data_IF_438005770558
#
_entry.id   IF_438005770558
#
_cell.length_a   1.000
_cell.length_b   1.000
_cell.length_c   1.000
_cell.angle_alpha   90.00
_cell.angle_beta   90.00
_cell.angle_gamma   90.00
#
_symmetry.space_group_name_H-M   'P 1'
#
loop_
_entity.id
_entity.type
_entity.pdbx_description
1 polymer ?
#
# COMPACT_ATOMS: atom_id res chain seq x y z
N UNK A 1 41.64 -14.71 28.09
CA UNK A 1 41.44 -14.98 26.58
C UNK A 1 40.56 -15.11 25.85
N UNK A 2 40.57 -16.92 26.05
CA UNK A 2 39.49 -18.04 25.17
C UNK A 2 38.22 -17.34 25.35
N UNK A 3 37.95 -17.31 26.52
CA UNK A 3 36.45 -17.59 27.54
C UNK A 3 35.72 -16.35 26.24
N UNK A 4 36.39 -15.06 26.64
CA UNK A 4 35.97 -13.15 26.29
C UNK A 4 36.20 -14.00 24.54
N UNK A 5 36.88 -14.55 23.85
CA UNK A 5 36.57 -14.37 22.16
C UNK A 5 35.16 -15.45 22.21
N UNK A 6 34.98 -16.89 22.97
CA UNK A 6 34.23 -17.59 22.89
C UNK A 6 32.91 -17.22 23.15
N UNK A 7 32.69 -15.58 23.87
CA UNK A 7 31.26 -15.10 24.63
C UNK A 7 30.96 -13.80 23.27
N UNK A 8 31.83 -13.46 22.76
CA UNK A 8 31.79 -12.37 21.46
C UNK A 8 31.54 -13.08 20.38
N UNK A 9 32.00 -14.40 20.03
CA UNK A 9 31.39 -15.33 18.99
C UNK A 9 29.76 -15.85 19.46
N UNK A 10 29.76 -15.88 20.30
CA UNK A 10 28.39 -16.56 20.35
C UNK A 10 26.70 -15.39 20.35
N UNK A 11 27.51 -14.14 20.84
CA UNK A 11 27.22 -12.98 20.44
C UNK A 11 26.61 -12.26 19.55
N UNK A 12 27.69 -12.27 18.70
CA UNK A 12 27.69 -12.15 17.65
C UNK A 12 26.88 -12.95 16.43
N UNK A 13 26.94 -14.27 16.67
CA UNK A 13 25.94 -15.29 15.93
C UNK A 13 24.43 -15.12 16.35
N UNK A 14 24.85 -15.10 17.87
CA UNK A 14 22.97 -14.73 17.94
C UNK A 14 22.55 -13.31 17.41
N UNK A 15 23.52 -11.87 17.25
CA UNK A 15 22.89 -11.23 16.67
C UNK A 15 22.98 -11.45 15.48
N UNK A 16 23.58 -11.78 14.75
CA UNK A 16 23.48 -12.40 13.56
C UNK A 16 21.83 -13.24 13.23
N UNK A 17 21.82 -13.81 13.87
CA UNK A 17 20.80 -14.77 13.86
C UNK A 17 19.52 -14.01 13.76
N UNK A 18 19.23 -13.13 15.00
CA UNK A 18 18.20 -12.16 14.77
C UNK A 18 17.93 -11.34 13.99
N UNK A 19 19.18 -11.00 13.26
CA UNK A 19 19.03 -10.13 11.79
C UNK A 19 18.28 -10.65 10.57
N UNK A 20 18.69 -11.75 10.42
CA UNK A 20 18.31 -12.61 9.14
C UNK A 20 16.68 -12.95 9.48
N UNK A 21 16.13 -12.62 8.39
CA UNK A 21 14.79 -13.11 7.99
C UNK A 21 14.63 -14.62 7.46
N UNK A 22 14.27 -15.21 8.38
CA UNK A 22 14.55 -16.75 8.31
C UNK A 22 13.01 -17.29 7.64
N UNK A 23 11.70 -16.14 7.34
CA UNK A 23 11.14 -16.30 6.62
C UNK A 23 10.99 -16.20 5.16
N UNK A 24 12.10 -15.84 4.78
CA UNK A 24 12.79 -15.70 3.36
C UNK A 24 13.70 -16.66 2.76
N UNK A 25 13.71 -17.99 3.56
CA UNK A 25 14.38 -19.26 3.53
C UNK A 25 14.02 -20.01 2.75
N UNK A 26 14.48 -21.15 1.79
CA UNK A 26 13.72 -21.76 1.72
C UNK A 26 12.98 -23.01 2.34
N UNK A 27 13.75 -23.41 3.16
CA UNK A 27 12.74 -24.25 4.28
C UNK A 27 11.68 -23.74 4.36
N UNK A 28 11.91 -22.74 5.78
CA UNK A 28 10.57 -21.95 5.38
C UNK A 28 9.29 -22.26 4.44
N UNK A 29 9.79 -21.78 3.20
CA UNK A 29 8.71 -21.76 2.31
C UNK A 29 7.84 -23.28 1.54
N UNK A 30 9.44 -24.46 2.04
CA UNK A 30 8.92 -25.66 1.95
C UNK A 30 7.82 -26.25 2.61
N UNK A 31 8.33 -25.65 3.97
CA UNK A 31 7.22 -26.15 5.13
C UNK A 31 6.06 -25.12 5.25
N UNK A 32 5.52 -24.51 4.34
CA UNK A 32 4.62 -23.56 4.13
C UNK A 32 3.83 -24.48 3.05
N UNK A 33 4.48 -24.67 1.81
CA UNK A 33 3.74 -25.53 0.90
C UNK A 33 3.63 -27.05 1.01
N UNK A 34 4.31 -27.62 2.24
CA UNK A 34 4.01 -28.65 2.99
C UNK A 34 2.51 -28.82 3.57
N UNK A 35 1.62 -27.85 3.58
CA UNK A 35 0.78 -27.34 4.69
C UNK A 35 -0.34 -26.65 3.71
N UNK A 36 -0.06 -25.80 2.96
CA UNK A 36 -0.65 -24.64 2.63
C UNK A 36 -1.41 -25.67 1.51
N UNK A 37 -2.93 -25.65 0.78
CA UNK A 37 -4.11 -26.41 0.43
C UNK A 37 -4.45 -25.61 -0.87
N UNK A 38 -4.56 -24.08 -0.27
CA UNK A 38 -5.37 -23.31 -1.20
C UNK A 38 -4.25 -22.02 -2.07
N UNK A 39 -3.53 -21.92 -1.58
CA UNK A 39 -2.19 -21.11 -1.93
C UNK A 39 -0.48 -21.93 -2.23
N UNK A 40 0.53 -21.18 -2.96
CA UNK A 40 1.73 -21.75 -3.68
C UNK A 40 2.50 -20.68 -2.87
N UNK A 41 3.56 -20.74 -2.38
CA UNK A 41 4.64 -20.49 -1.91
C UNK A 41 5.72 -20.30 -2.58
N UNK A 42 6.52 -19.15 -2.77
CA UNK A 42 7.63 -19.14 -3.65
C UNK A 42 8.74 -18.20 -3.29
N UNK A 43 10.28 -18.20 -4.04
CA UNK A 43 10.72 -16.99 -3.10
C UNK A 43 10.51 -15.42 -4.49
N UNK A 44 10.11 -14.57 -3.20
CA UNK A 44 9.52 -13.01 -4.28
C UNK A 44 10.90 -12.00 -3.28
N UNK A 45 11.65 -12.48 -2.45
CA UNK A 45 12.97 -11.68 -2.17
C UNK A 45 13.81 -11.76 -2.15
N UNK A 46 15.13 -11.28 -2.00
CA UNK A 46 16.66 -12.16 -1.71
C UNK A 46 16.52 -12.72 -0.37
N UNK A 47 16.66 -14.06 -0.31
CA UNK A 47 16.46 -14.04 0.68
C UNK A 47 17.82 -13.80 2.26
N UNK A 48 19.06 -13.09 1.39
CA UNK A 48 19.93 -12.14 2.01
C UNK A 48 18.93 -10.84 2.39
N UNK A 49 17.97 -10.58 2.50
CA UNK A 49 17.44 -9.27 2.79
C UNK A 49 17.33 -9.43 4.24
N UNK A 50 17.62 -8.05 4.84
CA UNK A 50 17.17 -8.39 6.39
C UNK A 50 15.85 -8.08 7.13
N UNK A 51 15.50 -8.65 7.98
CA UNK A 51 14.08 -8.55 8.53
C UNK A 51 13.53 -6.78 8.78
N UNK A 52 14.79 -6.23 9.18
CA UNK A 52 14.26 -4.74 9.30
C UNK A 52 13.93 -4.01 7.96
N UNK A 53 14.43 -4.45 6.95
CA UNK A 53 14.35 -4.13 5.53
C UNK A 53 12.95 -4.61 4.84
N UNK A 54 12.39 -5.71 5.50
CA UNK A 54 11.09 -6.11 5.05
C UNK A 54 10.21 -5.25 6.01
N UNK A 55 10.53 -5.10 7.11
CA UNK A 55 9.73 -4.49 8.21
C UNK A 55 9.55 -2.83 7.97
N UNK A 56 10.09 -2.44 7.27
CA UNK A 56 10.28 -0.80 6.42
C UNK A 56 9.04 -1.33 5.87
N UNK A 57 9.11 -1.81 4.65
CA UNK A 57 7.77 -2.03 3.78
C UNK A 57 6.50 -1.86 4.43
N UNK A 58 6.27 -2.46 5.39
CA UNK A 58 4.62 -2.81 6.16
C UNK A 58 4.53 -0.88 6.95
N UNK A 59 4.19 0.24 5.62
CA UNK A 59 4.01 1.48 6.49
C UNK A 59 2.87 1.78 7.24
N UNK A 60 1.92 0.95 6.50
CA UNK A 60 0.31 1.09 7.27
C UNK A 60 0.12 1.22 8.95
N UNK A 61 -0.47 2.28 9.07
CA UNK A 61 -0.24 2.07 10.60
C UNK A 61 -1.73 2.25 11.21
N UNK A 62 -2.04 1.90 12.32
CA UNK A 62 -2.92 1.46 13.13
C UNK A 62 -3.85 0.87 12.21
N UNK A 63 -3.88 -0.18 12.03
CA UNK A 63 -4.67 -1.73 11.61
C UNK A 63 -5.57 -1.79 12.87
N UNK A 64 -5.32 -1.71 14.23
CA UNK A 64 -6.26 -1.54 15.24
C UNK A 64 -6.91 -0.75 15.84
N UNK A 65 -6.56 0.54 14.86
CA UNK A 65 -7.61 2.00 15.40
C UNK A 65 -9.04 1.68 14.88
N UNK A 66 -9.41 0.99 13.84
CA UNK A 66 -10.85 0.32 13.45
C UNK A 66 -11.46 -0.09 14.34
N UNK A 67 -10.76 -1.18 15.61
CA UNK A 67 -11.99 -1.25 16.91
C UNK A 67 -12.10 0.11 17.72
N UNK A 68 -11.39 0.82 17.93
CA UNK A 68 -11.37 1.83 18.70
C UNK A 68 -12.46 2.88 18.15
N UNK A 69 -12.81 3.22 16.95
CA UNK A 69 -13.50 3.77 16.19
C UNK A 69 -15.08 3.54 16.25
N UNK A 70 -15.44 4.72 16.42
CA UNK A 70 -17.16 5.13 16.64
C UNK A 70 -17.95 4.35 15.64
N UNK A 71 -18.75 4.04 16.11
CA UNK A 71 -20.00 3.41 14.98
C UNK A 71 -20.24 4.68 13.66
N UNK A 72 -20.32 5.92 14.73
CA UNK A 72 -20.67 7.06 13.57
C UNK A 72 -19.72 7.56 12.73
N UNK A 73 -18.82 6.95 12.78
CA UNK A 73 -17.34 7.32 11.60
C UNK A 73 -17.64 5.98 10.53
N UNK A 74 -17.97 4.87 10.40
CA UNK A 74 -19.00 4.03 9.51
C UNK A 74 -19.87 4.27 8.89
N UNK A 75 -19.83 4.61 7.41
CA UNK A 75 -20.39 4.01 6.18
C UNK A 75 -21.35 3.39 6.28
N UNK A 76 -22.43 3.19 6.86
CA UNK A 76 -23.34 1.91 7.30
C UNK A 76 -24.51 2.06 6.22
N UNK A 77 -25.18 3.52 5.98
CA UNK A 77 -26.22 3.61 4.53
C UNK A 77 -25.29 4.56 3.47
N UNK A 78 -26.11 4.44 2.57
CA UNK A 78 -25.79 5.21 1.01
C UNK A 78 -27.37 4.86 0.30
N UNK A 79 -27.78 6.11 -0.49
CA UNK A 79 -28.77 5.72 -0.97
C UNK A 79 -28.29 4.79 -2.16
N UNK A 80 -26.60 4.72 -2.74
CA UNK A 80 -25.93 3.75 -4.11
C UNK A 80 -26.42 2.50 -3.56
N UNK A 81 -26.85 2.00 -1.97
CA UNK A 81 -26.82 0.92 -1.12
C UNK A 81 -27.79 0.25 -1.65
N UNK A 82 -29.11 0.72 -1.74
CA UNK A 82 -30.56 0.44 -1.52
C UNK A 82 -30.67 -0.48 -2.70
N UNK A 83 -30.40 -0.59 -3.67
CA UNK A 83 -30.41 -1.10 -4.93
C UNK A 83 -29.26 -2.04 -5.18
N UNK A 84 -28.63 -2.15 -4.18
CA UNK A 84 -27.64 -3.43 -4.24
C UNK A 84 -27.85 -4.91 -3.84
N UNK A 85 -28.89 -4.80 -3.07
CA UNK A 85 -28.86 -6.06 -1.66
C UNK A 85 -28.92 -7.01 -2.22
N UNK A 86 -29.73 -7.27 -3.70
CA UNK A 86 -29.91 -8.58 -4.33
C UNK A 86 -29.13 -8.23 -5.54
N UNK A 87 -27.88 -7.52 -5.67
CA UNK A 87 -27.58 -7.56 -6.46
C UNK A 87 -25.92 -7.85 -6.86
N UNK A 88 -25.25 -7.87 -5.66
CA UNK A 88 -24.03 -8.29 -5.30
C UNK A 88 -23.86 -9.52 -6.27
N UNK A 89 -22.91 -9.60 -6.92
CA UNK A 89 -22.46 -10.62 -8.00
C UNK A 89 -21.11 -11.76 -7.14
N UNK A 90 -21.19 -13.15 -7.28
CA UNK A 90 -20.31 -13.63 -6.97
C UNK A 90 -19.14 -13.80 -7.17
N UNK A 91 -19.16 -12.88 -8.23
CA UNK A 91 -17.42 -12.74 -9.17
C UNK A 91 -17.77 -11.12 -9.30
N UNK A 92 -16.65 -10.08 -8.92
CA UNK A 92 -16.62 -8.81 -9.42
C UNK A 92 -15.39 -8.34 -9.79
N UNK A 93 -14.66 -7.85 -10.89
CA UNK A 93 -13.44 -7.27 -10.80
C UNK A 93 -13.59 -5.92 -11.76
N UNK A 94 -13.06 -4.82 -11.10
CA UNK A 94 -13.37 -3.60 -11.39
C UNK A 94 -12.96 -3.14 -12.15
N UNK A 95 -11.63 -4.02 -13.17
CA UNK A 95 -11.08 -3.97 -14.26
C UNK A 95 -11.61 -3.63 -15.09
N UNK A 96 -13.12 -4.94 -14.85
CA UNK A 96 -13.65 -5.07 -15.92
C UNK A 96 -15.03 -4.14 -15.89
N UNK A 97 -15.41 -3.89 -15.20
CA UNK A 97 -16.53 -3.00 -14.80
C UNK A 97 -16.43 -1.74 -15.34
N UNK A 98 -15.12 -0.83 -14.99
CA UNK A 98 -14.51 0.19 -15.49
C UNK A 98 -13.46 0.24 -16.19
N UNK A 99 -13.70 -0.31 -17.59
CA UNK A 99 -12.58 -0.57 -18.67
C UNK A 99 -11.80 0.79 -19.11
N UNK A 100 -12.91 1.62 -19.01
CA UNK A 100 -12.42 3.37 -19.43
C UNK A 100 -11.03 3.72 -18.43
N UNK A 101 -11.49 3.07 -16.89
CA UNK A 101 -10.50 3.71 -16.15
C UNK A 101 -8.70 3.09 -16.15
N UNK A 102 -7.98 3.08 -16.91
CA UNK A 102 -6.54 2.70 -16.90
C UNK A 102 -6.06 2.62 -15.95
N UNK A 103 -5.87 3.66 -14.54
CA UNK A 103 -5.42 3.92 -13.46
C UNK A 103 -6.12 2.50 -12.85
N UNK A 104 -7.41 1.98 -12.86
CA UNK A 104 -7.47 0.88 -12.24
C UNK A 104 -6.86 -0.47 -12.77
N UNK A 105 -6.34 -1.03 -11.47
CA UNK A 105 -5.30 -2.07 -11.77
C UNK A 105 -4.06 -1.75 -12.67
N UNK A 106 -3.18 -0.57 -12.25
CA UNK A 106 -1.85 -0.10 -11.89
C UNK A 106 -1.21 -0.58 -11.18
N UNK A 107 -0.39 -1.40 -11.52
CA UNK A 107 0.42 -2.18 -10.09
C UNK A 107 1.47 -0.86 -9.69
N UNK A 108 2.20 -0.04 -8.80
CA UNK A 108 3.07 0.65 -8.38
C UNK A 108 3.73 0.42 -7.18
N UNK A 109 5.33 0.92 -7.21
CA UNK A 109 6.03 0.22 -6.33
C UNK A 109 6.34 1.10 -5.65
N UNK A 110 6.40 1.13 -3.90
CA UNK A 110 6.66 2.19 -3.15
C UNK A 110 8.33 2.01 -2.86
N UNK A 111 9.38 1.74 -3.82
CA UNK A 111 10.51 1.49 -3.28
C UNK A 111 10.76 1.26 -1.73
N UNK A 112 12.18 1.65 -1.72
CA UNK A 112 12.38 0.90 -0.31
C UNK A 112 12.20 2.55 0.90
N UNK A 113 10.76 2.37 1.36
CA UNK A 113 10.13 3.44 1.49
C UNK A 113 8.90 2.71 1.97
N UNK A 114 8.69 3.43 3.66
CA UNK A 114 7.29 2.44 3.83
C UNK A 114 6.23 3.39 3.64
N UNK A 115 5.66 3.81 2.33
CA UNK A 115 4.72 4.44 1.96
C UNK A 115 3.28 3.70 1.16
N UNK A 116 3.08 2.68 1.71
CA UNK A 116 2.14 1.78 1.26
C UNK A 116 0.85 2.36 1.46
N UNK A 117 1.25 3.07 2.36
CA UNK A 117 -0.72 3.87 3.42
C UNK A 117 -0.68 5.18 2.17
N UNK A 118 0.10 6.10 1.34
CA UNK A 118 -0.02 6.49 0.45
C UNK A 118 -0.09 6.10 -0.97
N UNK A 119 0.44 5.48 -1.52
CA UNK A 119 0.30 4.75 -2.82
C UNK A 119 -1.10 3.99 -2.59
N UNK A 120 -1.41 3.48 -2.09
CA UNK A 120 -2.72 2.78 -1.77
C UNK A 120 -3.86 3.81 -1.76
N UNK A 121 -3.74 4.84 -0.92
CA UNK A 121 -4.69 5.59 -0.63
C UNK A 121 -5.04 6.78 -1.88
N UNK A 122 -3.75 7.05 -2.61
CA UNK A 122 -3.72 7.85 -3.40
C UNK A 122 -4.31 7.18 -4.76
N UNK A 123 -3.96 5.68 -5.16
CA UNK A 123 -4.72 4.77 -6.02
C UNK A 123 -5.47 4.88 -6.14
N UNK A 124 -6.65 4.07 -5.10
CA UNK A 124 -7.93 4.39 -4.78
C UNK A 124 -8.70 5.60 -5.14
N UNK A 125 -7.97 6.41 -4.75
CA UNK A 125 -8.88 8.34 -4.62
C UNK A 125 -8.46 8.56 -6.67
N UNK A 126 -7.41 7.98 -7.45
CA UNK A 126 -7.60 8.78 -8.54
C UNK A 126 -8.32 7.27 -9.17
N UNK A 127 -8.60 5.71 -9.00
CA UNK A 127 -9.34 5.17 -9.68
C UNK A 127 -11.21 5.80 -9.17
N UNK A 128 -11.34 5.95 -8.13
CA UNK A 128 -12.64 6.84 -8.15
C UNK A 128 -13.21 8.00 -8.75
N UNK A 129 -11.85 9.27 -8.95
CA UNK A 129 -12.14 9.80 -9.01
C UNK A 129 -12.40 9.64 -10.80
N UNK A 130 -11.42 8.74 -11.70
CA UNK A 130 -12.01 8.62 -12.54
C UNK A 130 -13.28 8.27 -13.16
N UNK A 131 -14.23 6.54 -12.23
CA UNK A 131 -15.57 6.10 -12.27
C UNK A 131 -16.24 7.20 -12.14
N UNK A 132 -16.12 8.61 -11.44
CA UNK A 132 -16.74 9.14 -10.93
C UNK A 132 -17.39 10.77 -12.05
N UNK A 133 -15.95 10.60 -12.63
CA UNK A 133 -16.12 12.15 -13.95
C UNK A 133 -16.12 10.92 -15.43
N UNK A 134 -16.64 9.40 -15.38
CA UNK A 134 -16.90 8.78 -16.17
C UNK A 134 -15.57 8.54 -17.50
N UNK A 135 -14.64 8.89 -16.97
CA UNK A 135 -13.21 8.85 -17.55
C UNK A 135 -12.52 10.17 -18.27
N UNK A 136 -13.22 11.45 -17.88
CA UNK A 136 -12.54 12.40 -18.15
C UNK A 136 -11.34 13.15 -17.74
N UNK A 137 -11.63 12.38 -16.20
CA UNK A 137 -10.15 12.18 -15.13
C UNK A 137 -9.69 10.63 -15.63
N UNK A 138 -7.88 10.81 -15.68
CA UNK A 138 -7.67 9.35 -15.97
C UNK A 138 -6.51 9.17 -15.92
N UNK A 139 -5.84 9.74 -14.74
CA UNK A 139 -4.62 10.07 -14.52
C UNK A 139 -4.41 9.42 -12.91
N UNK A 140 -2.74 8.76 -12.98
CA UNK A 140 -2.27 8.79 -11.09
C UNK A 140 -2.50 10.13 -10.44
N UNK A 141 -2.41 9.83 -9.21
CA UNK A 141 -2.32 10.88 -7.96
C UNK A 141 -1.09 10.76 -7.28
N UNK A 142 -0.53 12.14 -6.89
CA UNK A 142 1.06 11.93 -6.77
C UNK A 142 1.18 11.29 -4.79
N UNK A 143 1.20 9.82 -5.01
CA UNK A 143 1.46 9.11 -3.63
C UNK A 143 3.00 10.13 -2.82
N UNK A 144 3.91 10.84 -3.88
CA UNK A 144 4.88 11.66 -3.45
C UNK A 144 4.50 12.97 -2.58
N UNK A 145 3.76 13.85 -2.81
CA UNK A 145 3.03 14.98 -2.33
C UNK A 145 2.14 14.40 -1.35
N UNK A 146 1.19 13.63 -0.67
CA UNK A 146 1.00 12.75 0.37
C UNK A 146 1.87 12.12 1.18
N UNK A 147 2.77 11.35 0.91
CA UNK A 147 3.91 10.54 1.23
C UNK A 147 4.59 11.71 2.58
N UNK A 148 5.07 13.27 1.70
CA UNK A 148 6.38 13.83 1.95
C UNK A 148 5.50 15.43 2.52
N UNK A 149 4.32 15.65 2.12
CA UNK A 149 3.71 16.86 2.15
C UNK A 149 2.51 16.65 3.62
N UNK A 150 1.98 15.34 3.85
CA UNK A 150 0.81 15.45 4.74
C UNK A 150 1.95 14.63 6.11
N UNK A 151 2.41 16.14 6.68
CA UNK A 151 2.87 15.94 8.28
C UNK A 151 1.47 15.45 9.70
N UNK A 152 0.40 15.36 9.20
CA UNK A 152 -0.08 14.77 10.00
C UNK A 152 -0.93 13.24 9.40
N UNK A 153 -0.67 13.03 8.44
CA UNK A 153 -0.65 11.73 8.39
C UNK A 153 0.00 10.60 9.08
N UNK A 154 1.42 10.73 8.89
CA UNK A 154 2.46 9.95 9.47
C UNK A 154 3.62 10.31 9.33
N UNK A 155 4.32 9.83 9.34
CA UNK A 155 6.18 10.16 9.14
C UNK A 155 6.66 9.39 7.93
N UNK A 156 6.63 9.95 6.40
CA UNK A 156 6.14 9.79 5.17
C UNK A 156 7.23 8.19 5.08
N UNK A 157 8.02 7.68 4.54
CA UNK A 157 8.64 6.07 4.93
C UNK A 157 8.52 5.71 5.95
N UNK A 158 8.87 6.03 7.41
CA UNK A 158 8.17 5.74 8.47
C UNK A 158 7.13 5.03 8.73
N UNK A 159 5.93 4.98 7.85
CA UNK A 159 4.20 4.75 7.39
C UNK A 159 3.62 6.22 8.32
N UNK A 160 2.48 5.63 7.94
CA UNK A 160 1.52 6.35 7.89
C UNK A 160 0.28 6.18 8.21
N UNK A 161 -1.02 6.85 8.60
CA UNK A 161 -2.17 6.37 9.04
C UNK A 161 -3.44 6.73 7.60
N UNK A 162 -3.77 5.46 6.71
CA UNK A 162 -4.86 5.63 5.66
C UNK A 162 -6.15 6.82 6.05
N UNK A 163 -6.90 6.61 6.60
CA UNK A 163 -7.64 7.46 6.68
C UNK A 163 -7.44 9.05 7.08
N UNK A 164 -6.31 8.98 7.63
CA UNK A 164 -5.29 10.62 7.48
C UNK A 164 -5.04 11.02 6.35
N UNK A 165 -4.72 10.34 5.13
CA UNK A 165 -5.15 10.47 3.57
C UNK A 165 -6.45 10.89 2.98
N UNK A 166 -7.33 9.83 3.38
CA UNK A 166 -8.93 11.08 3.17
C UNK A 166 -8.75 12.00 3.52
N UNK A 167 -8.67 12.32 5.02
CA UNK A 167 -8.74 13.51 5.39
C UNK A 167 -8.18 14.97 4.70
N UNK A 168 -6.80 14.10 4.45
CA UNK A 168 -5.85 15.44 3.78
C UNK A 168 -6.64 15.55 2.39
N UNK A 169 -6.93 14.64 1.25
CA UNK A 169 -7.52 14.47 0.44
C UNK A 169 -8.74 15.41 0.34
N UNK A 170 -9.29 15.38 1.26
CA UNK A 170 -10.48 16.32 1.13
C UNK A 170 -10.51 17.74 1.74
N UNK A 171 -9.21 17.97 2.41
CA UNK A 171 -8.61 19.36 2.85
C UNK A 171 -7.95 20.12 2.31
N UNK A 172 -7.04 19.35 1.11
CA UNK A 172 -5.81 20.26 0.61
C UNK A 172 -6.04 19.32 -0.55
N UNK A 173 -6.20 18.37 -0.83
CA UNK A 173 -6.24 17.51 -2.24
C UNK A 173 -5.25 16.91 -2.40
N UNK A 174 -4.98 16.34 -3.84
CA UNK A 174 -3.47 15.94 -4.17
C UNK A 174 -3.50 16.27 -5.70
N UNK A 175 -1.89 16.83 -5.96
CA UNK A 175 -1.66 17.09 -7.72
C UNK A 175 -1.43 15.17 -8.50
N UNK A 176 -1.64 15.83 -9.60
CA UNK A 176 -1.34 14.30 -10.66
C UNK A 176 0.31 13.81 -10.18
N UNK A 177 0.38 12.47 -10.22
CA UNK A 177 1.48 12.04 -10.33
C UNK A 177 2.28 11.19 -10.70
N UNK A 178 2.82 10.10 -11.84
CA UNK A 178 2.83 8.46 -11.76
C UNK A 178 3.88 8.13 -11.19
N UNK A 179 4.63 7.09 -11.71
CA UNK A 179 5.92 5.96 -11.10
C UNK A 179 6.80 7.17 -11.08
N UNK A 180 8.03 6.51 -10.87
CA UNK A 180 9.65 6.81 -10.65
C UNK A 180 9.86 6.78 -12.20
N UNK A 181 10.25 8.03 -12.63
CA UNK A 181 11.00 8.70 -13.93
C UNK A 181 10.12 8.37 -14.60
N UNK A 182 8.75 8.84 -14.68
CA UNK A 182 7.47 9.06 -15.46
C UNK A 182 7.38 10.08 -16.40
N UNK A 183 7.61 10.94 -16.01
CA UNK A 183 7.32 12.56 -16.16
C UNK A 183 6.04 12.96 -16.27
N UNK A 184 4.96 11.71 -16.03
CA UNK A 184 3.28 11.74 -15.76
C UNK A 184 2.76 12.91 -14.85
N UNK A 185 2.17 13.58 -14.74
CA UNK A 185 1.90 14.53 -13.81
C UNK A 185 2.19 15.64 -13.17
N UNK A 186 2.26 16.19 -12.14
CA UNK A 186 2.75 17.35 -11.78
C UNK A 186 3.79 17.21 -10.27
N UNK A 187 3.90 15.94 -9.93
CA UNK A 187 5.06 15.14 -9.20
C UNK A 187 4.90 13.75 -9.18
N UNK A 188 5.65 13.02 -10.28
CA UNK A 188 6.26 11.74 -9.85
C UNK A 188 6.49 10.97 -9.07
N UNK A 189 6.47 9.88 -8.46
CA UNK A 189 7.18 9.58 -7.00
C UNK A 189 8.86 9.91 -7.25
N UNK A 190 9.37 10.03 -6.11
CA UNK A 190 10.99 10.22 -6.68
C UNK A 190 11.61 9.48 -5.50
N UNK A 191 10.71 8.28 -5.13
CA UNK A 191 11.80 7.06 -4.03
C UNK A 191 11.74 5.82 -5.36
N UNK A 192 12.98 5.18 -5.41
CA UNK A 192 12.93 4.10 -6.37
C UNK A 192 12.89 3.32 -6.43
N UNK A 193 12.17 2.46 -7.31
CA UNK A 193 11.86 1.28 -7.01
C UNK A 193 12.70 0.22 -6.96
N UNK A 194 12.76 -0.55 -5.83
CA UNK A 194 14.00 -1.70 -5.45
C UNK A 194 14.53 -2.60 -7.03
N UNK A 195 15.56 -2.66 -6.90
CA UNK A 195 16.00 -3.75 -8.09
C UNK A 195 15.72 -4.91 -8.16
N UNK A 196 15.39 -5.11 -9.09
CA UNK A 196 14.72 -6.90 -9.39
C UNK A 196 16.78 -7.53 -10.17
N UNK A 197 16.06 -9.28 -9.41
CA UNK A 197 17.36 -9.40 -9.66
C UNK A 197 17.19 -10.28 -10.68
N UNK A 198 18.29 -10.85 -11.03
CA UNK A 198 18.09 -12.16 -12.36
C UNK A 198 16.80 -13.12 -12.39
N UNK A 199 16.48 -13.30 -11.68
CA UNK A 199 15.70 -14.04 -11.28
C UNK A 199 13.73 -13.51 -10.95
N UNK A 200 14.25 -12.95 -10.99
CA UNK A 200 13.39 -11.47 -11.12
C UNK A 200 12.36 -11.00 -9.53
N UNK A 201 13.29 -11.53 -8.31
CA UNK A 201 12.92 -11.21 -7.08
C UNK A 201 13.80 -9.84 -6.78
N UNK A 202 12.33 -9.58 -6.19
CA UNK A 202 12.80 -7.65 -5.21
C UNK A 202 14.25 -8.06 -4.12
N UNK A 203 15.05 -6.84 -4.45
CA UNK A 203 16.02 -7.04 -3.80
C UNK A 203 16.29 -5.67 -3.61
N UNK A 204 15.60 -4.92 -2.00
CA UNK A 204 16.41 -3.75 -1.77
C UNK A 204 17.60 -3.82 -1.59
N UNK A 205 18.56 -5.03 -0.94
CA UNK A 205 19.63 -5.44 -0.40
C UNK A 205 20.75 -4.64 -0.21
N UNK A 206 20.84 -3.79 0.78
CA UNK A 206 21.81 -2.57 0.77
C UNK A 206 21.53 -1.18 -0.09
N UNK A 207 20.62 -1.52 -0.47
CA UNK A 207 19.58 0.28 -0.36
C UNK A 207 19.44 0.72 0.82
N UNK A 208 19.74 1.86 1.39
CA UNK A 208 19.20 2.36 2.17
C UNK A 208 18.03 2.74 2.48
N UNK A 209 16.76 3.13 3.51
CA UNK A 209 15.50 3.43 3.67
C UNK A 209 15.66 5.06 2.84
N UNK A 210 14.54 5.61 2.01
CA UNK A 210 14.41 6.51 2.13
C UNK A 210 14.30 7.20 3.00
N UNK A 211 14.95 8.82 3.04
CA UNK A 211 15.28 9.43 4.59
C UNK A 211 14.23 10.32 4.99
N UNK A 212 12.66 10.30 4.26
CA UNK A 212 11.87 11.33 3.84
C UNK A 212 12.64 12.96 3.97
N UNK A 213 12.85 12.66 2.31
CA UNK A 213 13.21 13.93 1.38
C UNK A 213 11.65 15.65 1.99
N UNK A 214 12.22 16.69 2.10
CA UNK A 214 11.30 17.99 1.52
C UNK A 214 10.50 17.72 0.70
N UNK A 215 9.23 18.15 1.58
CA UNK A 215 7.77 18.53 0.69
C UNK A 215 8.32 19.46 -0.28
N UNK A 216 7.91 19.24 -1.73
CA UNK A 216 8.20 20.34 -2.76
C UNK A 216 6.62 21.16 -3.23
N UNK A 217 6.47 22.24 -3.43
CA UNK A 217 5.24 22.59 -3.79
C UNK A 217 5.27 23.34 -5.11
N UNK A 218 5.84 22.05 -5.90
CA UNK A 218 6.33 22.57 -7.42
C UNK A 218 5.75 21.77 -8.12
N UNK A 219 5.10 21.56 -9.41
CA UNK A 219 5.68 20.51 -10.29
C UNK A 219 7.07 20.27 -11.04
N UNK A 220 7.04 18.83 -11.17
CA UNK A 220 8.51 18.74 -11.67
C UNK A 220 8.51 18.03 -12.62
N UNK A 221 7.18 16.75 -12.66
CA UNK A 221 7.18 16.16 -14.12
C UNK A 221 6.63 17.13 -14.69
N UNK A 222 5.42 17.00 -15.54
CA UNK A 222 5.10 17.89 -16.20
C UNK A 222 4.96 19.19 -15.85
N UNK A 223 5.46 20.18 -16.27
CA UNK A 223 6.20 21.30 -16.21
C UNK A 223 5.13 22.82 -16.30
N UNK A 224 3.89 21.88 -17.36
CA UNK A 224 3.16 22.72 -17.96
C UNK A 224 2.01 23.46 -16.78
N UNK A 225 1.95 21.95 -15.79
CA UNK A 225 0.99 22.63 -14.59
C UNK A 225 1.47 23.42 -13.63
N UNK A 226 -0.08 23.75 -13.19
CA UNK A 226 0.23 24.95 -12.27
C UNK A 226 -0.03 24.10 -11.56
N UNK A 227 0.88 23.71 -9.71
CA UNK A 227 1.04 23.07 -8.45
C UNK A 227 -0.17 23.26 -8.02
N UNK A 228 -0.55 24.57 -7.56
CA UNK A 228 -2.14 24.72 -6.83
C UNK A 228 -3.41 24.29 -7.65
N UNK A 229 -3.60 24.77 -9.22
CA UNK A 229 -4.49 24.37 -9.71
C UNK A 229 -4.39 22.93 -10.13
N UNK A 230 -3.60 22.43 -9.96
CA UNK A 230 -3.58 20.21 -10.39
C UNK A 230 -4.11 19.78 -8.86
N UNK A 231 -4.61 20.33 -8.06
CA UNK A 231 -5.24 19.59 -6.81
C UNK A 231 -6.47 18.80 -7.19
N UNK A 232 -6.75 17.69 -6.78
CA UNK A 232 -8.27 16.64 -7.10
C UNK A 232 -8.52 16.50 -5.52
N UNK A 233 -9.79 16.79 -4.90
CA UNK A 233 -10.29 16.47 -3.83
C UNK A 233 -11.36 15.80 -3.88
N UNK A 234 -11.44 14.94 -2.56
CA UNK A 234 -13.12 13.94 -2.06
C UNK A 234 -13.57 14.86 -1.17
N UNK A 235 -14.93 14.61 -1.69
CA UNK A 235 -15.88 15.53 -0.62
C UNK A 235 -15.49 14.63 0.38
N UNK A 236 -15.91 13.19 0.70
CA UNK A 236 -16.00 12.42 1.96
C UNK A 236 -14.69 11.65 2.32
N UNK A 237 -14.77 11.89 3.73
CA UNK A 237 -13.78 10.61 4.23
C UNK A 237 -14.69 9.39 5.32
N UNK A 238 -14.71 8.26 5.11
CA UNK A 238 -14.97 7.39 6.35
C UNK A 238 -14.66 6.03 6.45
N UNK A 239 -14.93 5.47 7.44
CA UNK A 239 -14.48 3.85 7.48
C UNK A 239 -15.92 3.01 6.96
N UNK A 240 -15.87 1.50 5.83
CA UNK A 240 -16.50 0.83 5.54
C UNK A 240 -16.52 -0.19 6.63
N UNK A 241 -17.67 -0.95 6.85
CA UNK A 241 -18.14 -2.19 7.65
C UNK A 241 -17.91 -3.55 6.42
N UNK A 242 -17.66 -4.54 7.41
CA UNK A 242 -17.71 -5.87 6.70
C UNK A 242 -19.07 -5.71 5.47
N UNK A 243 -20.41 -5.49 6.16
CA UNK A 243 -21.53 -5.63 5.77
C UNK A 243 -21.46 -4.34 4.43
N UNK A 244 -21.13 -3.31 4.49
CA UNK A 244 -21.11 -2.42 3.58
C UNK A 244 -19.62 -1.99 2.20
N UNK A 245 -18.72 -3.28 2.48
CA UNK A 245 -17.29 -3.07 1.52
C UNK A 245 -17.58 -3.57 -0.02
N UNK A 246 -18.94 -4.36 -0.42
CA UNK A 246 -19.13 -4.36 -1.67
C UNK A 246 -20.39 -4.43 -2.23
N UNK A 247 -21.08 -3.74 -1.32
CA UNK A 247 -21.95 -2.46 -1.89
C UNK A 247 -21.20 -0.88 -2.39
N UNK A 248 -20.30 -0.59 -1.43
CA UNK A 248 -18.93 0.41 -1.72
C UNK A 248 -18.25 0.10 -3.11
N UNK A 249 -18.01 -0.85 -2.95
CA UNK A 249 -16.85 -1.36 -3.97
C UNK A 249 -17.83 -1.50 -5.31
N UNK A 250 -18.90 -1.81 -4.92
CA UNK A 250 -19.51 -2.11 -6.32
C UNK A 250 -20.36 -0.51 -7.09
N UNK A 251 -20.59 0.44 -6.07
CA UNK A 251 -21.30 1.71 -6.18
C UNK A 251 -20.39 2.30 -6.85
N UNK A 252 -18.71 2.68 -6.16
CA UNK A 252 -18.11 3.77 -6.11
C UNK A 252 -16.49 2.90 -6.89
N UNK A 253 -16.24 1.99 -6.56
CA UNK A 253 -14.78 1.55 -7.17
C UNK A 253 -13.98 0.74 -6.04
N UNK A 254 -12.70 0.66 -6.36
CA UNK A 254 -11.66 -0.02 -5.63
C UNK A 254 -11.49 1.74 -4.06
N UNK A 255 -10.83 0.36 -3.12
CA UNK A 255 -10.98 1.03 -1.52
C UNK A 255 -9.58 0.75 -0.94
N UNK A 256 -8.98 1.75 0.06
CA UNK A 256 -7.78 1.81 0.46
C UNK A 256 -7.98 0.40 1.66
N UNK A 257 -7.36 -0.52 1.47
CA UNK A 257 -7.30 -1.92 2.49
C UNK A 257 -5.92 -1.89 3.27
N UNK A 258 -6.14 -2.24 4.57
CA UNK A 258 -4.92 -2.34 5.15
C UNK A 258 -4.83 -3.72 6.34
N UNK A 259 -4.14 -4.25 6.20
CA UNK A 259 -4.04 -5.33 6.87
C UNK A 259 -2.72 -6.21 7.81
N UNK A 260 -2.52 -7.48 8.33
CA UNK A 260 -1.98 -7.68 9.02
C UNK A 260 -0.75 -8.64 8.02
N UNK A 261 0.19 -8.17 8.10
CA UNK A 261 1.29 -8.66 7.10
C UNK A 261 1.69 -9.69 8.36
N UNK A 262 1.61 -11.22 8.00
CA UNK A 262 2.77 -12.50 8.34
C UNK A 262 3.83 -12.65 7.64
N UNK A 263 4.39 -13.60 8.13
CA UNK A 263 5.89 -13.44 7.60
C UNK A 263 5.71 -14.77 6.28
N UNK A 264 4.87 -15.27 6.28
CA UNK A 264 4.24 -16.51 5.38
C UNK A 264 4.21 -15.19 3.57
N UNK A 265 3.12 -14.04 4.13
CA UNK A 265 2.67 -13.65 3.23
C UNK A 265 3.51 -13.13 2.00
N UNK A 266 4.74 -13.03 2.85
CA UNK A 266 5.89 -12.25 1.44
C UNK A 266 6.49 -13.54 0.32
N UNK A 267 5.95 -14.59 0.73
CA UNK A 267 6.23 -15.65 -0.14
C UNK A 267 5.32 -15.90 -0.75
N UNK A 268 4.01 -15.08 -0.87
CA UNK A 268 2.79 -15.48 -1.51
C UNK A 268 3.00 -15.59 -3.28
N UNK A 269 2.84 -16.67 -4.08
CA UNK A 269 3.07 -16.48 -5.64
C UNK A 269 1.63 -16.78 -6.45
N UNK A 270 0.37 -17.21 -5.98
CA UNK A 270 -0.83 -17.70 -6.38
C UNK A 270 -1.91 -18.02 -5.15
N UNK A 271 -3.13 -18.51 -6.06
CA UNK A 271 -4.65 -19.11 -4.59
C UNK A 271 -5.29 -18.15 -4.31
N UNK A 272 -5.69 -18.44 -2.81
CA UNK A 272 -6.33 -18.06 -1.95
C UNK A 272 -5.20 -17.93 -0.39
N UNK A 273 -4.67 -17.10 -0.10
CA UNK A 273 -4.28 -16.86 1.00
C UNK A 273 -5.11 -17.09 2.22
N UNK A 274 -5.44 -18.22 3.22
CA UNK A 274 -6.20 -18.09 4.14
C UNK A 274 -6.15 -18.23 5.64
N UNK A 275 -4.89 -17.24 6.28
CA UNK A 275 -5.10 -16.92 7.55
C UNK A 275 -5.46 -16.19 7.68
N UNK A 276 -6.59 -16.31 8.77
CA UNK A 276 -7.67 -15.47 10.00
C UNK A 276 -7.19 -13.82 9.64
N UNK A 277 -7.79 -13.18 8.34
CA UNK A 277 -7.88 -11.67 8.65
C UNK A 277 -8.46 -10.72 9.67
N UNK A 278 -7.94 -11.03 10.49
CA UNK A 278 -8.12 -10.42 11.54
C UNK A 278 -8.52 -8.70 11.32
N UNK A 279 -8.03 -8.04 10.94
CA UNK A 279 -8.77 -6.82 10.80
C UNK A 279 -8.12 -6.26 8.99
N UNK A 280 -9.27 -5.92 8.53
CA UNK A 280 -9.17 -4.52 7.06
C UNK A 280 -9.06 -3.03 7.98
N UNK A 281 -8.51 -2.64 7.68
CA UNK A 281 -9.10 -0.86 7.93
C UNK A 281 -9.26 -0.82 6.46
N UNK A 282 -10.49 -0.09 6.44
CA UNK A 282 -11.11 0.41 5.20
C UNK A 282 -11.23 1.79 5.29
N UNK A 283 -10.54 2.77 4.71
CA UNK A 283 -10.68 4.03 4.36
C UNK A 283 -11.09 4.51 3.41
N UNK A 284 -11.74 5.56 3.14
CA UNK A 284 -12.42 6.22 2.49
C UNK A 284 -12.33 7.66 2.59
#
# INVERSE_FOLDING_TARGET
MTRLCILLSVILFSVYQTEQAYFLEKDYIDQINAQATTWKAGINFDPKTTKEAILQLLGSKGVELAKKTKLSEFKTHDEAYDNLCHRIPSKFDARKKWKHCRTIGKVRDQGNCGSCWALSSSSAFADRLCIATEGEFNELLSAEELTFCCHRCGFGCHGGYPIKAWEYFRRHGLVTGGDYQSDEGCQPYRVAPCPIDEYGNNTCSGQPMERNHRCTRTCYGNQDLDFQDDHRFTRDAYYLTYGTIQKDVLAYGPIEASFEVYDDFLSYKSGNVNRGVNYVILCL
#
